data_IF_628637540345
#
_entry.id   IF_628637540345
#
_cell.length_a   1.000
_cell.length_b   1.000
_cell.length_c   1.000
_cell.angle_alpha   90.00
_cell.angle_beta   90.00
_cell.angle_gamma   90.00
#
_symmetry.space_group_name_H-M   'P 1'
#
loop_
_entity.id
_entity.type
_entity.pdbx_description
1 polymer ?
#
# COMPACT_ATOMS: atom_id res chain seq x y z
N UNK A 1 -12.73 26.75 -16.92
CA UNK A 1 -11.92 25.44 -16.34
C UNK A 1 -12.39 25.94 -14.71
N UNK A 2 -13.37 25.13 -13.77
CA UNK A 2 -13.48 25.90 -12.77
C UNK A 2 -11.90 25.54 -11.67
N UNK A 3 -11.45 26.43 -10.60
CA UNK A 3 -10.56 25.96 -9.80
C UNK A 3 -10.92 24.84 -9.28
N UNK A 4 -9.93 23.84 -9.25
CA UNK A 4 -9.78 22.49 -8.38
C UNK A 4 -9.83 23.40 -7.09
N UNK A 5 -11.03 23.29 -6.43
CA UNK A 5 -11.39 23.24 -4.85
C UNK A 5 -10.48 22.54 -3.97
N UNK A 6 -9.16 22.46 -3.69
CA UNK A 6 -8.48 21.59 -2.64
C UNK A 6 -9.03 21.40 -1.14
N UNK A 7 -9.80 20.42 -0.94
CA UNK A 7 -10.30 20.06 0.49
C UNK A 7 -9.07 19.75 1.25
N UNK A 8 -8.10 20.08 1.90
CA UNK A 8 -7.81 19.00 2.95
C UNK A 8 -8.01 18.28 4.18
N UNK A 9 -9.61 18.11 3.88
CA UNK A 9 -9.81 17.14 5.14
C UNK A 9 -10.48 15.95 4.24
N UNK A 10 -10.82 16.70 3.12
CA UNK A 10 -11.06 15.17 2.38
C UNK A 10 -9.90 14.28 1.54
N UNK A 11 -8.54 15.29 1.33
CA UNK A 11 -7.65 14.39 0.88
C UNK A 11 -7.10 13.83 2.25
N UNK A 12 -6.99 14.15 3.16
CA UNK A 12 -6.72 13.55 4.75
C UNK A 12 -7.29 12.60 4.75
N UNK A 13 -8.33 12.53 4.77
CA UNK A 13 -9.31 11.13 4.54
C UNK A 13 -9.17 10.53 3.75
N UNK A 14 -8.89 10.26 2.92
CA UNK A 14 -8.35 9.41 1.76
C UNK A 14 -7.02 9.32 1.62
N UNK A 15 -5.57 9.50 2.49
CA UNK A 15 -5.05 8.95 2.74
C UNK A 15 -4.72 8.22 3.90
N UNK A 16 -5.60 8.60 4.66
CA UNK A 16 -5.95 7.45 5.61
C UNK A 16 -6.57 6.13 5.45
N UNK A 17 -7.26 6.61 4.14
CA UNK A 17 -7.77 5.45 3.89
C UNK A 17 -7.13 4.05 2.92
N UNK A 18 -6.67 4.90 2.42
CA UNK A 18 -5.50 4.46 1.92
C UNK A 18 -4.23 3.41 2.68
N UNK A 19 -3.62 4.41 3.64
CA UNK A 19 -2.60 3.54 4.67
C UNK A 19 -3.36 2.61 5.61
N UNK A 20 -4.68 2.70 5.57
CA UNK A 20 -5.23 1.58 6.54
C UNK A 20 -5.22 0.20 5.40
N UNK A 21 -5.70 0.43 4.17
CA UNK A 21 -5.69 -0.72 3.00
C UNK A 21 -4.87 -1.00 2.97
N UNK A 22 -3.20 -0.96 2.79
CA UNK A 22 -2.30 -0.97 2.25
C UNK A 22 -1.69 -1.84 3.54
N UNK A 23 -1.71 -1.63 4.95
CA UNK A 23 -1.60 -2.04 5.85
C UNK A 23 -2.40 -3.29 6.24
N UNK A 24 -3.72 -3.12 5.95
CA UNK A 24 -4.66 -4.49 5.87
C UNK A 24 -3.86 -5.40 4.68
N UNK A 25 -2.72 -5.40 4.07
CA UNK A 25 -2.55 -6.11 2.62
C UNK A 25 -1.70 -6.94 3.67
N UNK A 26 -2.36 -8.48 3.61
CA UNK A 26 -1.70 -9.63 4.51
C UNK A 26 -1.62 -10.93 3.09
N UNK A 27 0.28 -10.93 2.41
CA UNK A 27 -0.07 -11.64 1.72
C UNK A 27 -0.38 -13.35 2.02
N UNK A 28 -1.47 -14.15 1.32
CA UNK A 28 -1.86 -15.16 1.41
C UNK A 28 -0.68 -16.19 2.55
N UNK A 29 -0.74 -16.59 3.67
CA UNK A 29 -0.20 -17.41 4.10
C UNK A 29 -0.21 -18.98 3.04
N UNK A 30 0.83 -19.10 2.23
CA UNK A 30 0.82 -20.27 1.44
C UNK A 30 1.07 -21.53 2.32
N UNK A 31 -0.02 -22.02 2.79
CA UNK A 31 0.46 -23.55 3.25
C UNK A 31 -0.03 -24.22 2.53
N UNK A 32 -0.04 -24.49 1.24
CA UNK A 32 0.10 -25.45 0.43
C UNK A 32 1.29 -26.47 0.47
N UNK A 33 2.55 -25.97 0.93
CA UNK A 33 3.77 -26.89 1.50
C UNK A 33 3.65 -27.77 1.53
N UNK A 34 3.00 -27.67 3.18
CA UNK A 34 2.37 -28.47 4.01
C UNK A 34 1.45 -29.20 3.32
N UNK A 35 0.43 -29.41 3.15
CA UNK A 35 -0.39 -30.18 2.21
C UNK A 35 -0.03 -30.89 1.24
N UNK A 36 0.80 -30.50 0.44
CA UNK A 36 1.80 -31.41 -0.48
C UNK A 36 2.80 -32.14 -0.04
N UNK A 37 3.19 -31.79 1.33
CA UNK A 37 4.66 -32.67 1.71
C UNK A 37 3.23 -33.91 2.31
N UNK A 38 2.13 -33.55 3.11
CA UNK A 38 1.41 -34.51 3.61
C UNK A 38 0.85 -35.47 2.51
N UNK A 39 0.51 -35.11 1.23
CA UNK A 39 0.41 -35.68 0.03
C UNK A 39 0.90 -37.36 -0.50
N UNK A 40 0.85 -38.49 -0.35
CA UNK A 40 1.58 -39.25 -0.71
C UNK A 40 1.25 -39.37 -2.07
N UNK A 41 2.39 -39.71 -3.37
CA UNK A 41 2.70 -40.04 -4.29
C UNK A 41 2.72 -38.80 -5.47
N UNK A 42 2.31 -37.82 -5.03
CA UNK A 42 2.32 -36.63 -6.19
C UNK A 42 3.79 -35.86 -6.46
N UNK A 43 5.02 -37.06 -6.07
CA UNK A 43 5.95 -36.73 -7.50
C UNK A 43 5.91 -35.47 -7.68
N UNK A 44 6.90 -35.33 -9.05
CA UNK A 44 6.72 -34.10 -9.63
C UNK A 44 5.89 -33.19 -9.72
N UNK A 45 4.65 -33.27 -9.51
CA UNK A 45 3.61 -32.53 -9.63
C UNK A 45 3.47 -31.85 -8.55
N UNK A 46 3.55 -32.78 -7.37
CA UNK A 46 3.89 -32.09 -6.00
C UNK A 46 4.78 -31.20 -6.22
N UNK A 47 5.66 -30.83 -6.52
CA UNK A 47 7.18 -29.87 -6.56
C UNK A 47 6.53 -28.47 -7.32
N UNK A 48 5.81 -28.97 -8.48
CA UNK A 48 5.30 -27.54 -9.83
C UNK A 48 4.14 -27.34 -8.82
N UNK A 49 3.41 -27.50 -7.83
CA UNK A 49 2.62 -26.91 -7.57
C UNK A 49 2.98 -26.18 -6.11
N UNK A 50 4.15 -26.74 -5.27
CA UNK A 50 4.98 -25.72 -4.47
C UNK A 50 5.56 -24.64 -5.15
N UNK A 51 6.16 -24.91 -6.12
CA UNK A 51 6.67 -23.62 -6.65
C UNK A 51 5.86 -22.67 -7.52
N UNK A 52 4.76 -23.08 -7.59
CA UNK A 52 3.22 -22.16 -8.62
C UNK A 52 3.25 -21.21 -6.94
N UNK A 53 2.79 -22.41 -5.89
CA UNK A 53 2.47 -21.03 -4.99
C UNK A 53 3.58 -20.62 -4.03
N UNK A 54 5.01 -20.83 -4.12
CA UNK A 54 5.86 -19.92 -3.52
C UNK A 54 5.63 -18.53 -4.79
N UNK A 55 5.89 -18.79 -5.95
CA UNK A 55 5.83 -17.69 -6.45
C UNK A 55 4.67 -16.82 -6.53
N UNK A 56 3.10 -17.42 -6.24
CA UNK A 56 1.87 -16.39 -5.97
C UNK A 56 2.08 -15.10 -4.53
N UNK A 57 2.70 -16.33 -4.13
CA UNK A 57 3.31 -15.87 -2.51
C UNK A 57 4.24 -14.32 -3.10
N UNK A 58 5.14 -14.68 -3.56
CA UNK A 58 6.09 -13.42 -3.69
C UNK A 58 5.19 -12.50 -4.51
N UNK A 59 4.45 -13.08 -5.35
CA UNK A 59 3.60 -12.05 -6.18
C UNK A 59 2.94 -11.07 -6.06
N UNK A 60 2.42 -11.69 -4.16
CA UNK A 60 1.11 -10.78 -3.70
C UNK A 60 1.61 -9.90 -2.53
N UNK A 61 2.84 -10.63 -1.82
CA UNK A 61 3.64 -9.66 -1.32
C UNK A 61 4.22 -8.49 -2.37
N UNK A 62 4.92 -8.42 -3.12
CA UNK A 62 4.93 -7.45 -4.20
C UNK A 62 3.80 -6.64 -4.20
N UNK A 63 3.18 -6.71 -4.65
CA UNK A 63 1.84 -5.93 -4.66
C UNK A 63 1.21 -5.14 -3.37
N UNK A 64 1.41 -5.81 -1.72
CA UNK A 64 0.85 -5.24 -0.79
C UNK A 64 2.79 -3.99 -0.66
N UNK A 65 3.56 -4.47 -0.58
CA UNK A 65 4.95 -3.74 -0.58
C UNK A 65 4.64 -2.30 -1.72
N UNK A 66 4.02 -2.49 -2.52
CA UNK A 66 3.89 -1.54 -3.53
C UNK A 66 2.54 -0.89 -2.99
N UNK A 67 1.69 -1.08 -2.66
CA UNK A 67 0.50 -0.37 -1.58
C UNK A 67 0.91 0.47 -0.35
N UNK A 68 1.98 -0.16 0.05
CA UNK A 68 2.71 0.52 1.11
C UNK A 68 3.46 1.69 1.14
N UNK A 69 4.41 1.64 -0.20
CA UNK A 69 5.15 2.56 -0.96
C UNK A 69 4.53 4.12 -1.61
N UNK A 70 3.11 3.59 -2.24
CA UNK A 70 1.99 4.69 -2.71
C UNK A 70 1.32 5.33 -1.93
N UNK A 71 1.04 4.42 -0.18
CA UNK A 71 0.62 5.24 0.76
C UNK A 71 1.87 5.69 1.39
N UNK A 72 2.80 5.84 1.49
CA UNK A 72 3.35 6.53 2.38
C UNK A 72 4.13 7.34 1.20
N UNK A 73 4.18 7.75 0.07
CA UNK A 73 4.64 8.85 -0.27
C UNK A 73 3.23 9.73 -0.76
N UNK A 74 2.04 9.08 -0.70
CA UNK A 74 0.58 9.92 -0.49
C UNK A 74 0.87 10.53 0.72
N UNK A 75 1.10 10.29 1.83
CA UNK A 75 1.18 10.44 3.06
C UNK A 75 2.27 12.16 2.85
N UNK A 76 3.49 11.92 2.57
CA UNK A 76 4.67 12.60 3.06
C UNK A 76 4.02 14.09 1.39
N UNK A 77 3.25 13.85 0.33
CA UNK A 77 2.53 14.49 -0.71
C UNK A 77 1.90 15.32 0.52
N UNK A 78 1.09 15.20 1.35
CA UNK A 78 0.28 15.94 1.88
C UNK A 78 0.71 16.45 2.82
N UNK A 79 1.62 16.15 3.66
CA UNK A 79 2.30 16.46 4.95
C UNK A 79 3.37 18.37 4.27
N UNK A 80 3.76 17.61 3.26
CA UNK A 80 4.23 18.50 2.05
C UNK A 80 3.12 20.36 1.70
N UNK A 81 2.48 19.78 1.21
CA UNK A 81 0.93 20.82 1.34
C UNK A 81 0.90 21.54 2.10
N UNK A 82 0.34 20.52 3.76
CA UNK A 82 0.34 21.39 4.77
C UNK A 82 1.07 22.49 5.15
N UNK A 83 2.29 21.84 4.81
CA UNK A 83 3.68 23.02 5.27
C UNK A 83 3.60 23.85 4.86
N UNK A 84 3.52 23.83 3.29
CA UNK A 84 3.39 25.14 2.14
C UNK A 84 2.59 25.98 2.31
N UNK A 85 0.98 25.87 2.68
CA UNK A 85 -0.06 26.22 3.37
C UNK A 85 0.24 26.83 4.75
N UNK A 86 1.21 26.27 5.39
CA UNK A 86 1.21 27.48 6.71
C UNK A 86 2.47 28.40 6.69
N UNK A 87 3.36 28.13 5.65
CA UNK A 87 4.70 29.06 5.16
C UNK A 87 4.02 30.21 4.69
N UNK A 88 2.68 29.63 3.77
CA UNK A 88 2.20 31.25 3.03
C UNK A 88 1.51 31.82 3.68
N UNK A 89 0.74 31.29 5.04
CA UNK A 89 -0.27 32.06 5.40
C UNK A 89 0.53 32.87 6.81
N UNK A 90 1.78 32.26 7.34
CA UNK A 90 2.36 33.02 8.00
C UNK A 90 3.21 34.25 7.42
N UNK A 91 3.65 34.10 6.21
CA UNK A 91 4.49 35.10 5.28
C UNK A 91 3.22 36.39 5.20
N UNK A 92 1.99 36.21 4.63
CA UNK A 92 0.82 37.10 4.43
C UNK A 92 0.57 37.60 5.81
N UNK A 93 0.33 36.98 7.39
CA UNK A 93 0.25 37.97 8.45
C UNK A 93 1.28 38.30 8.91
N UNK A 94 3.05 38.06 8.22
CA UNK A 94 4.00 39.07 8.48
C UNK A 94 3.76 40.29 7.63
N UNK A 95 3.50 40.02 6.82
CA UNK A 95 3.28 41.68 5.24
C UNK A 95 2.50 41.87 5.60
N UNK A 96 1.33 41.88 6.77
CA UNK A 96 0.17 42.87 6.89
C UNK A 96 0.19 43.97 8.23
#
# INVERSE_FOLDING_TARGET
MQPLQFDPLAARDLVNKLVAGAEACVPPAVNITSQIAATPGVGGFGMALISAAEKTGKEMASVCNIALDIAASSRRSLEDIEHHDEDLAHALEVAL
#
